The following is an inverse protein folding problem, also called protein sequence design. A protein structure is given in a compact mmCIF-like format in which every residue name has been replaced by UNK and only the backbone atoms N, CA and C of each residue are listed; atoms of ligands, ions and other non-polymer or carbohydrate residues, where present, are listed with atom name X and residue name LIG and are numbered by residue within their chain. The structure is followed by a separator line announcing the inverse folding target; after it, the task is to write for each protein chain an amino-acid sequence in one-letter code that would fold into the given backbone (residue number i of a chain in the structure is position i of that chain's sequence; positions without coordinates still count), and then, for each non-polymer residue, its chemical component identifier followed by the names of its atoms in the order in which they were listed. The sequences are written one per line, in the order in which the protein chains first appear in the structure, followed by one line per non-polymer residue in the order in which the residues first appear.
data_IF_933579193724
#
_entry.id   IF_933579193724
#
_cell.length_a   1.000
_cell.length_b   1.000
_cell.length_c   1.000
_cell.angle_alpha   90.00
_cell.angle_beta   90.00
_cell.angle_gamma   90.00
#
_symmetry.space_group_name_H-M   'P 1'
#
loop_
_entity.id
_entity.type
_entity.pdbx_description
1 polymer ?
#
# COMPACT_ATOMS: atom_id res chain seq x y z
N UNK A 1 25.09 55.30 41.03
CA UNK A 1 24.88 54.32 39.55
C UNK A 1 25.44 52.79 40.01
N UNK A 2 25.37 52.12 40.85
CA UNK A 2 25.56 50.94 40.64
C UNK A 2 24.44 49.84 41.17
N UNK A 3 23.78 50.21 41.61
CA UNK A 3 22.44 49.42 42.11
C UNK A 3 21.77 48.38 40.91
N UNK A 4 21.69 49.17 39.75
CA UNK A 4 20.60 49.55 39.07
C UNK A 4 21.46 48.24 37.76
N UNK A 5 22.78 48.47 37.43
CA UNK A 5 23.53 47.52 37.05
C UNK A 5 24.07 45.84 37.12
N UNK A 6 23.87 45.54 38.41
CA UNK A 6 23.48 44.65 39.79
C UNK A 6 21.98 43.95 39.07
N UNK A 7 21.72 44.56 39.23
CA UNK A 7 19.96 44.11 39.36
C UNK A 7 19.63 43.41 37.70
N UNK A 8 20.26 44.43 36.87
CA UNK A 8 20.16 44.26 34.94
C UNK A 8 21.35 42.30 34.97
N UNK A 9 22.42 42.76 35.66
CA UNK A 9 23.35 41.51 35.64
C UNK A 9 21.99 40.41 36.16
N UNK A 10 21.72 40.23 37.62
CA UNK A 10 21.17 39.44 37.84
C UNK A 10 19.93 38.43 37.08
N UNK A 11 19.21 39.58 36.25
CA UNK A 11 17.98 39.45 35.85
C UNK A 11 18.77 38.82 34.06
N UNK A 12 19.36 39.20 33.82
CA UNK A 12 20.29 38.68 32.48
C UNK A 12 20.22 37.04 32.76
N UNK A 13 21.84 36.93 33.87
CA UNK A 13 22.07 35.67 34.19
C UNK A 13 20.63 34.57 34.25
N UNK A 14 19.61 34.87 35.17
CA UNK A 14 18.73 34.20 35.54
C UNK A 14 17.58 33.80 34.18
N UNK A 15 17.45 34.62 33.54
CA UNK A 15 17.11 34.99 32.18
C UNK A 15 17.65 33.71 30.94
N UNK A 16 18.71 33.72 31.17
CA UNK A 16 19.63 32.75 30.45
C UNK A 16 19.83 31.41 30.78
N UNK A 17 20.22 31.20 31.88
CA UNK A 17 19.99 30.04 32.23
C UNK A 17 18.78 29.50 32.24
N UNK A 18 17.28 30.46 32.61
CA UNK A 18 15.86 29.88 32.65
C UNK A 18 15.75 29.22 31.02
N UNK A 19 16.04 29.85 30.14
CA UNK A 19 16.44 29.39 28.95
C UNK A 19 17.04 28.65 28.00
N UNK A 20 17.85 28.42 28.54
CA UNK A 20 18.88 26.87 28.62
C UNK A 20 17.90 25.92 28.99
N UNK A 21 17.37 25.59 30.03
CA UNK A 21 16.99 25.22 30.92
C UNK A 21 15.46 24.92 29.96
N UNK A 22 14.70 25.86 29.80
CA UNK A 22 13.78 25.48 29.15
C UNK A 22 13.50 24.69 27.29
N UNK A 23 14.91 25.30 26.81
CA UNK A 23 14.95 24.68 25.64
C UNK A 23 15.33 23.34 25.41
N UNK A 24 16.05 22.82 26.89
CA UNK A 24 16.25 21.68 26.90
C UNK A 24 15.39 20.89 27.05
N UNK A 25 14.45 21.13 28.30
CA UNK A 25 13.51 20.26 28.62
C UNK A 25 12.16 19.80 27.23
N UNK A 26 12.29 20.99 26.59
CA UNK A 26 11.34 21.46 25.04
C UNK A 26 11.67 20.27 23.98
N UNK A 27 12.91 20.79 24.07
CA UNK A 27 13.51 19.14 23.23
C UNK A 27 13.69 18.15 23.65
N UNK A 28 14.03 17.16 24.44
CA UNK A 28 13.69 16.23 24.98
C UNK A 28 12.00 16.06 24.92
N UNK A 29 11.14 16.65 25.39
CA UNK A 29 9.93 16.15 25.19
C UNK A 29 9.51 16.16 23.49
N UNK A 30 9.76 17.04 22.91
CA UNK A 30 9.07 17.09 21.69
C UNK A 30 10.06 15.97 20.78
N UNK A 31 11.15 15.73 21.26
CA UNK A 31 12.11 14.55 20.58
C UNK A 31 11.17 13.20 21.08
N UNK A 32 10.76 12.90 22.26
CA UNK A 32 9.70 11.72 22.98
C UNK A 32 8.68 11.78 22.04
N UNK A 33 7.62 12.69 21.68
CA UNK A 33 6.66 12.52 21.56
C UNK A 33 6.79 12.50 19.67
N UNK A 34 7.98 13.20 19.17
CA UNK A 34 7.99 12.62 18.06
C UNK A 34 8.38 11.27 17.62
N UNK A 35 9.33 10.68 18.44
CA UNK A 35 9.54 9.66 18.20
C UNK A 35 7.86 8.56 18.10
N UNK A 36 7.22 8.50 19.57
CA UNK A 36 6.16 8.02 19.55
C UNK A 36 5.22 7.91 18.45
N UNK A 37 5.01 9.24 17.77
CA UNK A 37 4.70 9.95 16.42
C UNK A 37 4.30 8.93 15.56
N UNK A 38 5.70 8.93 15.34
CA UNK A 38 6.19 7.79 14.10
C UNK A 38 6.64 6.35 14.46
N UNK A 39 6.22 6.07 15.36
CA UNK A 39 6.34 4.77 15.61
C UNK A 39 4.11 4.52 15.27
N UNK A 40 3.54 4.99 15.29
CA UNK A 40 2.11 5.45 15.76
C UNK A 40 1.80 5.27 14.36
N UNK A 41 2.31 6.15 13.29
CA UNK A 41 2.20 6.53 12.09
C UNK A 41 2.87 5.69 11.03
N UNK A 42 3.94 4.59 11.78
CA UNK A 42 4.61 3.65 11.08
C UNK A 42 3.35 2.44 10.95
N UNK A 43 2.79 2.04 12.01
CA UNK A 43 1.91 0.91 12.69
C UNK A 43 0.41 1.49 11.93
N UNK A 44 0.19 2.92 11.70
CA UNK A 44 -1.22 3.05 11.47
C UNK A 44 -1.34 2.73 9.77
N UNK A 45 -0.05 2.96 9.16
CA UNK A 45 -0.14 2.86 7.71
C UNK A 45 0.08 1.33 7.18
N UNK A 46 0.71 0.79 8.04
CA UNK A 46 1.26 -0.60 7.85
C UNK A 46 -0.19 -1.77 7.81
N UNK A 47 -0.78 -0.97 8.95
CA UNK A 47 -2.08 -1.83 9.01
C UNK A 47 -2.96 -1.63 7.74
N UNK A 48 -3.28 -0.14 7.58
CA UNK A 48 -3.66 0.48 6.64
C UNK A 48 -3.62 -0.07 4.99
N UNK A 49 -2.44 -0.89 4.26
CA UNK A 49 -1.91 -1.40 3.34
C UNK A 49 -2.04 -2.73 3.51
N UNK A 50 -2.12 -3.66 4.75
CA UNK A 50 -2.31 -5.05 4.95
C UNK A 50 -3.73 -5.20 4.66
N UNK A 51 -4.57 -3.93 5.24
CA UNK A 51 -6.47 -4.41 5.18
C UNK A 51 -6.51 -3.86 3.55
N UNK A 52 -6.13 -3.05 2.84
CA UNK A 52 -6.72 -3.02 1.68
C UNK A 52 -6.34 -4.37 0.47
N UNK A 53 -4.62 -5.14 0.84
CA UNK A 53 -5.03 -6.25 0.32
C UNK A 53 -5.64 -7.40 1.04
N UNK A 54 -5.87 -7.13 2.33
CA UNK A 54 -6.79 -8.69 2.52
C UNK A 54 -8.00 -8.16 1.97
N UNK A 55 -9.01 -6.88 1.88
CA UNK A 55 -10.20 -6.35 1.45
C UNK A 55 -10.23 -7.20 0.04
N UNK A 56 -9.27 -6.66 -0.61
CA UNK A 56 -8.90 -7.22 -2.28
C UNK A 56 -8.92 -8.53 -2.79
N UNK A 57 -8.09 -9.25 -1.69
CA UNK A 57 -7.88 -10.69 -2.00
C UNK A 57 -9.40 -11.01 -2.03
N UNK A 58 -10.00 -10.68 -0.57
CA UNK A 58 -11.24 -11.20 -0.21
C UNK A 58 -12.23 -10.89 -1.33
N UNK A 59 -12.60 -9.63 -1.94
CA UNK A 59 -13.54 -9.37 -3.37
C UNK A 59 -12.82 -9.89 -4.57
N UNK A 60 -11.68 -10.72 -4.74
CA UNK A 60 -11.63 -11.42 -5.88
C UNK A 60 -12.12 -12.89 -5.15
N UNK A 61 -11.57 -13.36 -4.30
CA UNK A 61 -12.42 -14.44 -3.41
C UNK A 61 -14.04 -14.91 -3.84
N UNK A 62 -14.46 -13.80 -3.40
CA UNK A 62 -16.12 -14.26 -2.87
C UNK A 62 -16.73 -14.02 -4.55
N UNK A 63 -16.03 -12.84 -5.30
CA UNK A 63 -16.79 -12.81 -6.75
C UNK A 63 -16.61 -14.23 -7.41
N UNK A 64 -15.39 -15.54 -7.07
CA UNK A 64 -15.18 -16.22 -7.84
C UNK A 64 -14.15 -15.67 -9.11
N UNK A 65 -13.71 -14.83 -9.43
CA UNK A 65 -12.49 -14.36 -10.50
C UNK A 65 -11.98 -15.10 -11.29
N UNK A 66 -10.97 -15.89 -10.25
CA UNK A 66 -10.26 -16.97 -10.81
C UNK A 66 -10.88 -18.14 -11.37
N UNK A 67 -12.24 -18.71 -10.97
CA UNK A 67 -12.63 -19.81 -10.79
C UNK A 67 -13.68 -19.34 -11.77
N UNK A 68 -13.99 -18.33 -12.24
CA UNK A 68 -14.68 -17.89 -13.62
C UNK A 68 -14.07 -17.91 -15.21
N UNK A 69 -12.55 -17.50 -14.38
CA UNK A 69 -11.65 -17.39 -15.59
C UNK A 69 -11.24 -18.80 -16.14
N UNK A 70 -10.74 -19.79 -14.73
CA UNK A 70 -10.70 -21.40 -15.59
C UNK A 70 -12.19 -21.83 -16.27
N UNK A 71 -13.24 -21.65 -15.80
CA UNK A 71 -14.35 -22.15 -16.32
C UNK A 71 -14.43 -21.63 -17.32
N UNK A 72 -14.21 -20.40 -18.18
CA UNK A 72 -13.52 -19.79 -19.56
C UNK A 72 -12.82 -20.01 -20.30
N UNK A 73 -11.32 -20.49 -19.42
CA UNK A 73 -10.54 -21.08 -20.48
C UNK A 73 -10.57 -22.54 -20.79
N UNK A 74 -11.97 -23.69 -20.33
CA UNK A 74 -11.85 -24.63 -20.86
C UNK A 74 -13.49 -24.75 -21.74
N UNK A 75 -14.23 -23.19 -22.12
CA UNK A 75 -14.87 -23.31 -22.91
C UNK A 75 -15.14 -23.98 -24.07
N UNK A 76 -15.92 -25.15 -25.17
CA UNK A 76 -15.13 -25.31 -26.18
C UNK A 76 -14.93 -24.46 -27.19
N UNK A 77 -15.47 -23.14 -27.33
CA UNK A 77 -14.91 -22.33 -28.28
C UNK A 77 -13.50 -21.51 -27.91
N UNK A 78 -13.10 -21.95 -27.00
CA UNK A 78 -12.00 -21.35 -26.59
C UNK A 78 -10.67 -22.42 -26.64
N UNK A 79 -10.92 -24.02 -26.37
CA UNK A 79 -10.88 -24.80 -27.00
C UNK A 79 -10.41 -25.03 -28.13
N UNK A 80 -11.28 -24.41 -29.05
CA UNK A 80 -11.25 -24.85 -30.70
C UNK A 80 -10.29 -23.71 -31.13
N UNK A 81 -9.92 -22.76 -30.36
CA UNK A 81 -9.10 -21.54 -30.61
C UNK A 81 -9.36 -20.34 -31.25
N UNK A 82 -10.84 -19.93 -30.51
CA UNK A 82 -11.81 -18.77 -31.13
C UNK A 82 -11.56 -18.46 -29.85
N UNK A 83 -11.10 -16.75 -30.10
CA UNK A 83 -11.15 -15.83 -29.20
C UNK A 83 -12.62 -15.46 -28.78
N UNK A 84 -12.66 -15.14 -27.56
CA UNK A 84 -13.99 -14.87 -26.70
C UNK A 84 -14.15 -13.65 -25.53
N UNK A 85 -15.14 -13.24 -25.89
CA UNK A 85 -15.57 -11.17 -25.01
C UNK A 85 -15.62 -12.20 -23.94
N UNK A 86 -14.80 -11.65 -22.81
CA UNK A 86 -15.06 -11.71 -21.48
C UNK A 86 -14.88 -10.08 -20.86
N UNK A 87 -16.44 -9.74 -20.27
CA UNK A 87 -16.33 -8.19 -19.37
C UNK A 87 -16.69 -8.42 -17.80
N UNK A 88 -15.44 -7.88 -16.93
CA UNK A 88 -15.69 -7.39 -15.85
C UNK A 88 -15.98 -5.63 -15.39
N UNK A 89 -16.71 -5.68 -15.24
CA UNK A 89 -16.21 -3.86 -14.02
C UNK A 89 -15.44 -3.87 -13.45
N UNK A 90 -14.47 -3.44 -13.59
CA UNK A 90 -13.53 -3.02 -12.26
C UNK A 90 -12.92 -1.59 -12.76
N UNK A 91 -13.66 -0.90 -10.79
CA UNK A 91 -13.40 0.51 -10.57
C UNK A 91 -11.99 1.25 -10.84
N UNK A 92 -11.37 2.24 -11.53
CA UNK A 92 -10.46 2.57 -11.85
C UNK A 92 -9.46 2.70 -10.54
N UNK A 93 -10.44 3.16 -9.21
CA UNK A 93 -9.75 3.52 -7.94
C UNK A 93 -10.00 2.35 -7.01
N UNK A 94 -9.76 1.07 -7.70
CA UNK A 94 -9.79 -0.46 -6.42
C UNK A 94 -8.71 0.09 -5.71
N UNK A 95 -7.92 0.24 -5.68
CA UNK A 95 -6.35 0.45 -5.03
C UNK A 95 -6.52 1.95 -4.14
N UNK A 96 -7.54 2.41 -3.56
CA UNK A 96 -7.70 4.13 -3.02
C UNK A 96 -6.59 4.04 -2.25
N UNK A 97 -6.03 3.39 -0.78
CA UNK A 97 -5.35 3.81 0.51
C UNK A 97 -4.04 3.40 -0.29
N UNK A 98 -3.97 2.39 -1.34
CA UNK A 98 -2.36 2.32 -1.50
C UNK A 98 -1.60 3.97 -2.55
N UNK A 99 -2.89 4.18 -3.80
CA UNK A 99 -2.36 4.91 -4.15
C UNK A 99 -2.71 6.90 -3.44
N UNK A 100 -3.43 7.01 -2.66
CA UNK A 100 -3.37 7.95 -1.67
C UNK A 100 -1.74 8.16 -0.73
N UNK A 101 -1.35 6.97 -0.16
CA UNK A 101 -0.42 6.86 0.59
C UNK A 101 0.98 6.24 -0.23
N UNK A 102 1.26 6.65 -1.70
CA UNK A 102 2.32 6.02 -2.24
C UNK A 102 3.85 6.53 -1.58
N UNK A 103 3.88 7.78 -0.86
CA UNK A 103 4.91 8.37 -0.03
C UNK A 103 5.29 7.83 1.36
N UNK A 104 4.09 6.75 1.55
CA UNK A 104 4.55 5.94 2.94
C UNK A 104 4.38 4.79 2.84
N UNK A 105 4.59 4.07 1.33
CA UNK A 105 4.72 2.46 1.21
C UNK A 105 5.87 2.18 1.75
N UNK A 106 7.22 2.36 1.91
CA UNK A 106 8.48 2.40 2.60
C UNK A 106 8.39 1.79 4.04
N UNK A 107 7.33 2.48 4.47
CA UNK A 107 7.14 1.99 5.83
C UNK A 107 6.85 0.69 6.61
N UNK A 108 6.76 -0.20 5.46
CA UNK A 108 6.21 -1.59 5.76
C UNK A 108 7.64 -2.33 5.74
N UNK A 109 9.02 -1.65 5.19
CA UNK A 109 10.13 -2.22 5.13
C UNK A 109 10.77 -2.87 3.75
N UNK A 110 11.06 -3.26 3.86
CA UNK A 110 12.25 -3.57 1.77
C UNK A 110 11.21 -4.51 1.84
N UNK A 111 10.98 -5.79 2.28
CA UNK A 111 10.86 -6.91 1.55
C UNK A 111 9.31 -7.02 1.55
N UNK A 112 8.10 -6.23 2.56
CA UNK A 112 7.14 -6.00 2.20
C UNK A 112 6.08 -5.07 1.31
N UNK A 113 7.29 -4.11 1.42
CA UNK A 113 7.29 -3.06 0.14
C UNK A 113 7.24 -2.90 -1.27
N UNK A 114 8.20 -4.27 -1.61
CA UNK A 114 8.66 -4.37 -2.57
C UNK A 114 7.20 -5.89 -3.04
N UNK A 115 6.51 -6.66 -2.16
CA UNK A 115 5.74 -7.69 -2.57
C UNK A 115 4.47 -6.45 -2.57
N UNK A 116 4.23 -5.65 -1.57
CA UNK A 116 3.26 -4.79 -1.90
C UNK A 116 2.73 -4.08 -3.57
N UNK A 117 4.25 -3.05 -3.82
CA UNK A 117 4.06 -3.05 -5.18
C UNK A 117 3.44 -3.65 -6.42
N UNK A 118 4.50 -5.24 -6.04
CA UNK A 118 3.98 -6.08 -7.24
C UNK A 118 2.68 -7.00 -7.29
N UNK A 119 2.30 -6.89 -5.98
CA UNK A 119 0.99 -6.61 -5.74
C UNK A 119 0.40 -6.16 -6.46
N UNK A 120 0.35 -4.81 -6.29
CA UNK A 120 -0.49 -3.72 -7.06
C UNK A 120 -0.31 -3.45 -8.54
N UNK A 121 1.02 -3.84 -8.86
CA UNK A 121 1.52 -4.10 -10.64
C UNK A 121 0.21 -4.99 -11.04
N UNK A 122 0.54 -6.13 -10.41
CA UNK A 122 -0.55 -7.38 -10.94
C UNK A 122 -1.83 -7.14 -11.08
N UNK A 123 -2.53 -6.42 -10.29
CA UNK A 123 -3.87 -5.85 -10.32
C UNK A 123 -4.51 -4.84 -11.26
N UNK A 124 -3.43 -4.27 -11.32
CA UNK A 124 -3.46 -2.95 -12.08
C UNK A 124 -3.09 -3.17 -13.41
N UNK A 125 -1.91 -4.12 -13.85
CA UNK A 125 -2.20 -5.31 -15.45
C UNK A 125 -3.79 -5.73 -15.52
N UNK A 126 -4.03 -6.85 -14.87
CA UNK A 126 -4.96 -7.55 -15.05
C UNK A 126 -6.39 -6.37 -14.95
N UNK A 127 -6.47 -5.37 -14.44
CA UNK A 127 -7.34 -4.14 -14.76
C UNK A 127 -7.15 -3.75 -16.17
N UNK A 128 -6.19 -3.41 -16.16
CA UNK A 128 -6.19 -3.16 -17.87
C UNK A 128 -6.54 -3.69 -18.88
N UNK A 129 -6.25 -4.94 -18.80
CA UNK A 129 -6.51 -6.09 -19.84
C UNK A 129 -8.04 -6.32 -20.19
N UNK A 130 -8.61 -6.04 -18.81
CA UNK A 130 -10.57 -5.47 -18.94
C UNK A 130 -11.04 -4.09 -19.62
N UNK A 131 -10.44 -3.14 -19.33
CA UNK A 131 -10.87 -1.57 -19.64
C UNK A 131 -10.86 -1.81 -21.05
N UNK A 132 -12.30 -1.30 -21.37
CA UNK A 132 -12.53 -0.57 -22.97
C UNK A 132 -11.47 -0.72 -23.53
N UNK A 133 -11.45 -0.55 -24.90
CA UNK A 133 -10.03 -0.30 -25.80
C UNK A 133 -8.52 -1.09 -25.60
N UNK A 134 -8.70 -1.97 -24.33
CA UNK A 134 -7.75 -2.43 -24.26
C UNK A 134 -7.45 -3.50 -25.29
N UNK A 135 -6.30 -4.02 -25.62
CA UNK A 135 -5.93 -5.26 -26.89
C UNK A 135 -6.61 -6.60 -26.73
N UNK A 136 -7.23 -7.21 -25.37
CA UNK A 136 -8.18 -8.11 -25.48
C UNK A 136 -10.04 -7.73 -25.24
N UNK A 137 -9.63 -6.56 -24.78
CA UNK A 137 -11.17 -6.01 -24.95
C UNK A 137 -11.35 -6.32 -26.83
N UNK A 138 -10.47 -5.54 -27.35
CA UNK A 138 -11.24 -5.69 -29.32
C UNK A 138 -10.88 -6.56 -29.90
N UNK A 139 -9.88 -7.35 -29.33
CA UNK A 139 -9.63 -8.87 -30.11
C UNK A 139 -9.99 -10.23 -29.47
N UNK A 140 -10.59 -9.98 -28.13
CA UNK A 140 -10.69 -11.04 -27.18
C UNK A 140 -10.04 -11.66 -26.87
N UNK A 141 -10.58 -12.61 -25.75
CA UNK A 141 -9.65 -13.44 -25.03
C UNK A 141 -9.53 -15.04 -25.84
N UNK A 142 -8.25 -14.72 -25.84
CA UNK A 142 -7.79 -16.42 -27.03
C UNK A 142 -7.00 -16.92 -25.49
N UNK A 143 -7.49 -18.54 -25.83
CA UNK A 143 -6.59 -19.50 -25.41
C UNK A 143 -5.37 -19.01 -24.23
N UNK A 144 -4.29 -18.44 -25.17
CA UNK A 144 -3.31 -18.11 -24.38
C UNK A 144 -3.16 -16.88 -23.29
N UNK A 145 -4.27 -16.00 -23.95
CA UNK A 145 -4.67 -14.37 -23.03
C UNK A 145 -5.02 -15.35 -21.60
N UNK A 146 -5.85 -16.16 -21.92
CA UNK A 146 -6.92 -16.75 -20.79
C UNK A 146 -5.70 -17.15 -19.56
N UNK A 147 -4.97 -18.07 -20.21
CA UNK A 147 -3.67 -19.10 -19.32
C UNK A 147 -3.13 -17.95 -18.43
N UNK A 148 -2.78 -16.92 -19.21
CA UNK A 148 -1.94 -15.62 -18.57
C UNK A 148 -2.82 -14.73 -17.09
N UNK A 149 -4.08 -14.71 -17.65
CA UNK A 149 -4.58 -14.16 -16.47
C UNK A 149 -5.02 -15.27 -15.59
N UNK A 150 -5.08 -16.12 -15.46
CA UNK A 150 -5.28 -16.98 -14.62
C UNK A 150 -3.22 -17.79 -13.83
N UNK A 151 -2.83 -17.17 -14.81
CA UNK A 151 -1.31 -16.97 -13.59
C UNK A 151 -0.74 -16.21 -13.52
N UNK A 152 -1.22 -15.01 -13.85
CA UNK A 152 -1.26 -13.29 -13.13
C UNK A 152 -1.87 -13.67 -11.77
N UNK A 153 -3.78 -13.83 -11.54
CA UNK A 153 -4.55 -13.91 -10.48
C UNK A 153 -3.91 -14.95 -9.44
N UNK A 154 -3.42 -15.87 -9.79
CA UNK A 154 -2.98 -17.37 -9.14
C UNK A 154 -1.70 -16.18 -7.99
N UNK A 155 -0.84 -15.78 -8.88
CA UNK A 155 0.34 -14.66 -8.30
C UNK A 155 -0.04 -13.87 -7.47
N UNK A 156 -0.96 -12.88 -8.11
CA UNK A 156 -1.39 -11.94 -6.64
C UNK A 156 -2.14 -12.39 -5.79
N UNK A 157 -3.00 -13.63 -5.76
CA UNK A 157 -3.52 -14.38 -4.36
C UNK A 157 -2.32 -14.20 -3.91
N UNK A 158 -1.16 -15.45 -4.26
CA UNK A 158 -0.14 -15.60 -3.76
C UNK A 158 0.61 -14.28 -2.86
N UNK A 159 0.45 -13.51 -3.34
CA UNK A 159 1.63 -12.62 -3.27
C UNK A 159 0.93 -11.62 -1.73
N UNK A 160 -0.80 -11.50 -2.23
CA UNK A 160 -1.06 -10.61 -1.19
C UNK A 160 -1.53 -11.77 0.62
N UNK A 161 -1.38 -13.49 -0.22
CA UNK A 161 -1.27 -13.99 1.26
C UNK A 161 0.04 -13.76 1.99
N UNK A 162 1.35 -13.97 1.55
CA UNK A 162 2.50 -13.47 1.82
C UNK A 162 2.66 -12.29 2.74
N UNK A 163 2.11 -11.20 2.20
CA UNK A 163 1.84 -9.58 2.27
C UNK A 163 1.39 -9.93 3.70
N UNK A 164 0.01 -10.52 4.10
CA UNK A 164 -1.08 -10.79 5.15
C UNK A 164 -0.24 -11.52 6.29
N UNK A 165 0.77 -12.66 5.98
CA UNK A 165 1.26 -13.26 7.02
C UNK A 165 2.57 -12.81 7.20
N UNK A 166 3.25 -12.12 6.67
CA UNK A 166 4.61 -11.70 6.58
C UNK A 166 4.79 -11.36 8.54
N UNK A 167 5.65 -12.33 8.84
CA UNK A 167 6.02 -11.69 10.29
C UNK A 167 7.52 -10.95 9.93
N UNK A 168 7.55 -10.10 10.56
CA UNK A 168 8.90 -9.22 10.74
C UNK A 168 9.60 -10.28 12.03
N UNK A 169 10.73 -10.34 11.35
CA UNK A 169 11.96 -10.57 11.93
C UNK A 169 12.09 -9.66 13.14
N UNK A 170 11.97 -9.71 14.07
CA UNK A 170 12.78 -8.99 15.35
C UNK A 170 14.24 -9.15 15.19
#
# INVERSE_FOLDING_TARGET
MEITTINQLIAAGSGLIGACIGASISGWVNYRISSNNHDIEKLSFAAGFIAEVEALQTIIKERGYLESFISFSNHPDILDGKAAKYIILIPDDFARFYNANLNKVGLLGVERTKLLVQYHQILQSLAQDFKDGSYVSVNGFNKEAIDECVRLFKRALSIGEQIINYKVRS
#
